data_IF_493210664823
#
_entry.id   IF_493210664823
#
_cell.length_a   1.000
_cell.length_b   1.000
_cell.length_c   1.000
_cell.angle_alpha   90.00
_cell.angle_beta   90.00
_cell.angle_gamma   90.00
#
_symmetry.space_group_name_H-M   'P 1'
#
loop_
_entity.id
_entity.type
_entity.pdbx_description
1 polymer ?
#
# COMPACT_ATOMS: atom_id res chain seq x y z
N UNK A 1 -7.74 -46.23 -25.40
CA UNK A 1 -6.80 -46.83 -25.02
C UNK A 1 -5.48 -46.10 -26.25
N UNK A 2 -4.35 -46.08 -26.09
CA UNK A 2 -3.52 -45.43 -26.82
C UNK A 2 -2.84 -43.76 -27.14
N UNK A 3 -1.97 -43.63 -25.71
CA UNK A 3 -1.19 -42.54 -25.88
C UNK A 3 -0.28 -42.21 -27.39
N UNK A 4 0.38 -41.50 -28.18
CA UNK A 4 1.31 -40.92 -28.58
C UNK A 4 1.50 -40.37 -29.56
N UNK A 5 2.52 -39.30 -30.13
CA UNK A 5 3.41 -38.73 -29.11
C UNK A 5 3.75 -37.22 -29.29
N UNK A 6 4.42 -36.54 -28.55
CA UNK A 6 4.39 -35.07 -28.62
C UNK A 6 5.75 -35.09 -29.81
N UNK A 7 5.80 -33.25 -30.33
CA UNK A 7 6.18 -33.21 -31.25
C UNK A 7 8.02 -32.42 -30.96
N UNK A 8 9.19 -33.07 -31.24
CA UNK A 8 10.21 -32.00 -31.38
C UNK A 8 10.16 -31.04 -31.02
N UNK A 9 10.89 -30.05 -30.46
CA UNK A 9 11.35 -28.36 -30.84
C UNK A 9 12.59 -29.01 -31.96
N UNK A 10 12.66 -28.35 -32.66
CA UNK A 10 14.06 -28.34 -33.48
C UNK A 10 13.99 -26.96 -33.90
N UNK A 11 15.43 -26.35 -33.64
CA UNK A 11 15.71 -25.03 -34.04
C UNK A 11 15.65 -24.43 -35.59
N UNK A 12 14.82 -23.29 -35.47
CA UNK A 12 14.68 -22.95 -36.90
C UNK A 12 13.68 -21.60 -37.57
N UNK A 13 14.49 -20.63 -37.70
CA UNK A 13 14.36 -19.30 -38.50
C UNK A 13 12.56 -18.75 -37.87
N UNK A 14 12.51 -17.41 -37.36
CA UNK A 14 11.99 -16.48 -37.59
C UNK A 14 10.22 -16.48 -37.44
N UNK A 15 10.04 -16.31 -36.54
CA UNK A 15 8.58 -16.04 -36.04
C UNK A 15 9.20 -14.13 -35.20
N UNK A 16 8.25 -13.24 -36.09
CA UNK A 16 8.13 -12.07 -35.37
C UNK A 16 7.47 -12.53 -34.04
N UNK A 17 7.99 -12.23 -33.08
CA UNK A 17 7.30 -12.02 -31.81
C UNK A 17 6.29 -10.98 -31.59
N UNK A 18 4.96 -11.34 -32.05
CA UNK A 18 4.10 -10.25 -32.13
C UNK A 18 4.41 -9.70 -30.61
N UNK A 19 4.22 -8.57 -30.14
CA UNK A 19 4.35 -8.58 -28.92
C UNK A 19 3.18 -8.24 -28.36
N UNK A 20 2.39 -8.72 -27.00
CA UNK A 20 1.14 -9.42 -26.47
C UNK A 20 0.81 -7.75 -26.24
N UNK A 21 0.01 -7.33 -26.71
CA UNK A 21 -0.88 -6.09 -26.37
C UNK A 21 -0.51 -4.90 -26.18
N UNK A 22 -0.12 -4.08 -27.16
CA UNK A 22 -0.07 -2.39 -26.99
C UNK A 22 -1.55 -2.28 -27.05
N UNK A 23 -1.94 -1.66 -25.69
CA UNK A 23 -3.95 -1.17 -25.60
C UNK A 23 -3.25 0.32 -24.70
N UNK A 24 -3.06 0.91 -25.41
CA UNK A 24 -3.15 2.70 -25.06
C UNK A 24 -3.99 3.02 -23.93
N UNK A 25 -2.86 2.57 -22.97
CA UNK A 25 -3.42 3.17 -21.34
C UNK A 25 -3.15 5.05 -20.99
N UNK A 26 -4.11 5.28 -21.11
CA UNK A 26 -4.24 6.79 -20.96
C UNK A 26 -3.99 7.18 -19.85
N UNK A 27 -2.77 8.22 -19.07
CA UNK A 27 -2.33 8.24 -18.12
C UNK A 27 -3.33 9.69 -18.04
N UNK A 28 -3.97 9.19 -16.53
CA UNK A 28 -4.06 10.03 -15.53
C UNK A 28 -3.30 10.67 -14.61
N UNK A 29 -2.83 11.33 -14.76
CA UNK A 29 -1.57 11.69 -14.20
C UNK A 29 -2.29 13.21 -13.20
N UNK A 30 -2.49 13.08 -11.99
CA UNK A 30 -2.89 13.94 -10.86
C UNK A 30 -1.62 14.29 -9.78
N UNK A 31 -1.29 15.49 -10.52
CA UNK A 31 -0.45 15.83 -9.29
C UNK A 31 -1.44 16.53 -8.67
N UNK A 32 -1.17 16.18 -7.33
CA UNK A 32 -1.70 17.17 -6.32
C UNK A 32 -1.13 18.13 -5.86
N UNK A 33 -2.02 19.58 -6.01
CA UNK A 33 -1.30 20.91 -5.69
C UNK A 33 -0.66 20.63 -4.33
N UNK A 34 0.63 20.87 -4.63
CA UNK A 34 1.39 21.17 -3.86
C UNK A 34 0.54 22.16 -2.98
N UNK A 35 0.35 22.51 -1.63
CA UNK A 35 0.02 23.20 -0.82
C UNK A 35 0.86 24.17 -1.03
N UNK A 36 -0.14 26.00 -0.91
CA UNK A 36 1.01 27.15 -1.46
C UNK A 36 2.01 26.72 -0.23
N UNK A 37 3.34 27.91 -1.15
CA UNK A 37 4.64 27.27 -0.45
C UNK A 37 4.72 28.19 0.79
N UNK A 38 4.65 27.11 1.93
CA UNK A 38 4.52 27.97 3.50
C UNK A 38 3.04 27.00 4.23
N UNK A 39 2.18 26.69 3.86
CA UNK A 39 1.18 25.94 4.48
C UNK A 39 1.42 24.71 5.01
N UNK A 40 1.38 24.56 6.11
CA UNK A 40 1.16 23.11 6.93
C UNK A 40 0.69 22.00 5.53
N UNK A 41 1.06 20.53 5.59
CA UNK A 41 0.36 19.69 4.72
C UNK A 41 -0.51 19.38 5.80
N UNK A 42 -1.39 18.52 4.86
CA UNK A 42 -2.40 18.09 5.38
C UNK A 42 -2.55 16.57 5.65
N UNK A 43 -3.44 15.65 6.70
CA UNK A 43 -3.91 14.61 6.64
C UNK A 43 -5.35 14.12 7.06
N UNK A 44 -5.72 13.30 6.73
CA UNK A 44 -7.02 12.57 7.34
C UNK A 44 -6.89 12.48 9.11
N UNK A 45 -7.55 13.02 9.55
CA UNK A 45 -7.90 12.66 11.16
C UNK A 45 -7.94 10.91 11.96
N UNK A 46 -8.33 10.07 10.87
CA UNK A 46 -8.45 8.81 10.97
C UNK A 46 -7.25 8.27 11.14
N UNK A 47 -5.73 8.98 10.33
CA UNK A 47 -5.07 8.39 9.99
C UNK A 47 -3.80 8.24 11.49
N UNK A 48 -4.10 9.10 12.67
CA UNK A 48 -3.71 9.36 13.67
C UNK A 48 -4.75 8.69 14.75
N UNK A 49 -5.92 8.84 14.51
CA UNK A 49 -6.98 8.11 15.50
C UNK A 49 -6.79 6.77 15.39
N UNK A 50 -7.20 6.10 14.25
CA UNK A 50 -7.04 4.57 14.25
C UNK A 50 -5.33 4.26 14.48
N UNK A 51 -4.45 4.87 14.11
CA UNK A 51 -3.09 4.63 14.76
C UNK A 51 -3.38 4.16 16.61
N UNK A 52 -3.75 5.00 16.85
CA UNK A 52 -3.64 5.51 18.34
C UNK A 52 -4.60 3.85 18.92
N UNK A 53 -6.04 3.89 18.29
CA UNK A 53 -6.77 3.18 18.86
C UNK A 53 -6.53 1.17 18.72
N UNK A 54 -5.51 1.22 17.37
CA UNK A 54 -4.88 0.11 17.01
C UNK A 54 -3.66 -0.28 18.15
N UNK A 55 -3.07 0.64 18.74
CA UNK A 55 -1.97 0.89 19.57
C UNK A 55 -2.45 0.08 21.16
N UNK A 56 -3.66 1.40 21.48
CA UNK A 56 -4.04 0.66 22.26
C UNK A 56 -5.10 -0.81 22.60
N UNK A 57 -5.11 -1.21 21.61
CA UNK A 57 -5.45 -2.70 20.76
C UNK A 57 -4.77 -3.81 21.69
N UNK A 58 -3.41 -3.59 21.50
CA UNK A 58 -2.12 -4.50 21.52
C UNK A 58 -1.73 -4.01 23.24
N UNK A 59 -1.30 -2.91 23.24
CA UNK A 59 -0.34 -2.50 24.41
C UNK A 59 -1.21 -2.29 25.61
N UNK A 60 -2.42 -2.15 25.08
CA UNK A 60 -3.72 -1.35 26.86
C UNK A 60 -3.04 0.21 26.69
N UNK A 61 -3.98 1.04 27.19
CA UNK A 61 -4.19 2.20 26.98
C UNK A 61 -3.03 2.99 28.11
N UNK A 62 -2.78 2.22 29.08
CA UNK A 62 -1.73 3.04 30.14
C UNK A 62 -0.17 2.50 29.08
N UNK A 63 -0.20 1.77 28.69
CA UNK A 63 1.19 1.69 27.92
C UNK A 63 1.11 2.44 26.80
N UNK A 64 0.24 2.78 25.99
CA UNK A 64 -0.34 3.58 24.45
C UNK A 64 0.61 4.62 25.46
N UNK A 65 -0.12 5.13 26.38
CA UNK A 65 0.00 6.62 27.09
C UNK A 65 1.63 6.96 27.12
N UNK A 66 2.21 6.18 27.94
CA UNK A 66 3.32 6.13 28.55
C UNK A 66 4.51 5.97 26.99
N UNK A 67 4.37 4.88 25.76
CA UNK A 67 4.61 5.38 24.68
C UNK A 67 4.50 6.68 24.05
N UNK A 68 3.79 7.37 23.91
CA UNK A 68 3.21 8.73 23.44
C UNK A 68 3.79 9.48 24.15
N UNK A 69 3.66 9.56 25.43
CA UNK A 69 4.26 10.87 26.96
C UNK A 69 5.79 10.86 26.11
N UNK A 70 6.40 10.07 25.77
CA UNK A 70 8.01 10.15 25.51
C UNK A 70 8.09 10.77 24.44
N UNK A 71 7.35 10.57 23.64
CA UNK A 71 7.75 11.33 22.56
C UNK A 71 6.40 12.56 22.48
N UNK A 72 5.97 13.17 23.62
CA UNK A 72 5.21 14.60 23.86
C UNK A 72 3.99 13.88 22.68
N UNK A 73 3.47 13.33 22.68
CA UNK A 73 2.42 12.99 21.59
C UNK A 73 1.05 12.89 22.51
N UNK A 74 0.98 12.54 23.77
CA UNK A 74 0.25 12.12 24.72
C UNK A 74 -1.22 12.80 24.25
N UNK A 75 -1.30 14.50 24.09
CA UNK A 75 -2.31 14.71 23.37
C UNK A 75 -3.10 13.75 22.05
N UNK A 76 -2.23 13.17 21.62
CA UNK A 76 -3.15 12.32 20.41
C UNK A 76 -3.75 11.12 20.62
N UNK A 77 -3.88 11.10 22.19
CA UNK A 77 -5.27 10.31 22.29
C UNK A 77 -6.68 10.61 22.40
N UNK A 78 -6.70 11.89 22.38
CA UNK A 78 -7.85 13.20 22.08
C UNK A 78 -8.34 13.53 21.13
N UNK A 79 -7.42 12.61 19.72
CA UNK A 79 -7.77 13.52 19.24
C UNK A 79 -9.27 13.64 18.08
N UNK A 80 -9.94 14.69 17.77
CA UNK A 80 -11.53 14.33 17.52
C UNK A 80 -11.75 14.01 15.87
N UNK A 81 -11.91 13.36 15.86
CA UNK A 81 -12.77 13.30 14.33
C UNK A 81 -12.95 14.16 13.27
N UNK A 82 -12.96 15.51 13.36
CA UNK A 82 -13.40 16.70 12.58
C UNK A 82 -11.95 17.18 12.62
N UNK A 83 -12.12 17.51 11.15
CA UNK A 83 -11.14 18.47 10.47
C UNK A 83 -9.54 17.80 10.07
N UNK A 84 -8.85 18.37 9.03
CA UNK A 84 -7.46 17.46 8.90
C UNK A 84 -6.60 18.21 10.06
N UNK A 85 -5.78 17.42 10.47
CA UNK A 85 -4.35 16.85 10.72
C UNK A 85 -3.27 17.69 10.49
N UNK A 86 -2.30 18.44 10.67
CA UNK A 86 -0.87 18.10 10.22
C UNK A 86 -0.26 17.24 9.87
N UNK A 87 0.05 16.79 8.64
CA UNK A 87 0.70 15.76 8.45
C UNK A 87 1.96 14.95 9.31
N UNK A 88 2.62 16.21 9.20
CA UNK A 88 3.62 15.93 10.43
C UNK A 88 3.45 14.75 11.62
N UNK A 89 2.26 15.31 12.55
CA UNK A 89 1.69 14.82 13.79
C UNK A 89 1.56 12.71 13.43
N UNK A 90 1.14 12.94 11.72
CA UNK A 90 0.85 11.57 11.72
C UNK A 90 2.48 11.03 11.40
N UNK A 91 3.59 12.00 10.90
CA UNK A 91 5.03 11.18 10.74
C UNK A 91 5.48 11.14 11.95
N UNK A 92 5.55 11.89 13.08
CA UNK A 92 5.91 11.78 14.65
C UNK A 92 5.17 10.58 15.09
N UNK A 93 4.11 10.27 15.03
CA UNK A 93 3.63 9.06 15.45
C UNK A 93 3.94 7.60 15.19
N UNK A 94 4.04 7.62 13.17
CA UNK A 94 4.65 7.04 12.62
C UNK A 94 6.20 6.02 13.23
N UNK A 95 7.04 7.20 13.42
CA UNK A 95 8.44 7.36 13.92
C UNK A 95 8.09 6.47 15.07
N UNK A 96 7.30 7.12 15.98
CA UNK A 96 7.11 6.78 17.63
C UNK A 96 6.99 5.48 17.93
N UNK A 97 5.83 4.80 17.01
CA UNK A 97 5.62 3.19 16.86
C UNK A 97 6.82 2.73 16.70
N UNK A 98 7.71 3.63 15.46
CA UNK A 98 8.55 2.67 14.78
C UNK A 98 9.79 2.24 15.69
N UNK A 99 10.38 3.08 16.76
CA UNK A 99 11.13 3.21 17.47
C UNK A 99 10.77 2.62 18.95
N UNK A 100 9.46 2.56 19.16
CA UNK A 100 9.09 1.80 19.78
C UNK A 100 8.69 0.22 19.82
N UNK A 101 8.66 -0.10 19.10
CA UNK A 101 8.04 -1.62 18.83
C UNK A 101 8.81 -2.67 17.94
N UNK A 102 9.18 -3.66 18.44
CA UNK A 102 9.61 -4.95 17.43
C UNK A 102 9.06 -4.30 16.34
N UNK A 103 10.05 -4.54 14.88
CA UNK A 103 9.43 -4.27 13.50
C UNK A 103 8.28 -4.88 13.06
N UNK A 104 7.95 -6.05 13.16
CA UNK A 104 6.84 -6.80 12.49
C UNK A 104 5.16 -6.18 13.76
N UNK A 105 5.93 -6.37 14.81
CA UNK A 105 4.89 -5.50 15.68
C UNK A 105 4.03 -4.14 14.75
N UNK A 106 5.05 -3.25 14.97
CA UNK A 106 5.31 -1.80 14.51
C UNK A 106 4.33 -1.61 12.89
N UNK A 107 4.99 -2.57 12.60
CA UNK A 107 4.46 -3.51 10.95
C UNK A 107 2.65 -3.97 10.94
N UNK A 108 2.65 -4.52 11.89
CA UNK A 108 1.00 -5.37 11.87
C UNK A 108 0.34 -4.08 12.76
N UNK A 109 0.54 -3.48 13.58
CA UNK A 109 0.05 -2.30 14.17
C UNK A 109 -0.59 -1.38 12.97
N UNK A 110 0.14 -0.48 11.97
CA UNK A 110 -0.18 0.05 11.24
C UNK A 110 -0.75 -0.37 9.85
N UNK A 111 -0.52 -1.51 9.44
CA UNK A 111 -1.15 -2.12 9.06
C UNK A 111 -3.20 -2.42 9.18
N UNK A 112 -2.87 -2.56 10.56
CA UNK A 112 -4.25 -2.91 11.08
C UNK A 112 -4.75 -1.19 11.13
N UNK A 113 -4.30 -0.09 11.71
CA UNK A 113 -5.02 0.93 11.40
C UNK A 113 -5.28 1.57 9.67
N UNK A 114 -4.30 1.05 9.12
CA UNK A 114 -4.60 1.34 7.52
C UNK A 114 -5.94 0.87 7.32
N UNK A 115 -6.33 -0.77 7.96
CA UNK A 115 -7.45 -1.23 7.40
C UNK A 115 -8.50 -0.70 8.34
N UNK A 116 -8.06 -0.34 9.50
CA UNK A 116 -9.13 0.39 10.14
C UNK A 116 -9.96 1.62 9.36
N UNK A 117 -8.99 2.44 9.08
CA UNK A 117 -8.87 3.85 8.18
C UNK A 117 -9.83 3.27 6.81
N UNK A 118 -9.18 2.28 5.99
CA UNK A 118 -9.81 1.80 4.80
C UNK A 118 -11.57 1.96 5.06
N UNK A 119 -11.92 0.83 6.20
CA UNK A 119 -13.00 0.66 6.43
C UNK A 119 -13.69 1.80 6.62
N UNK A 120 -13.30 2.60 7.71
CA UNK A 120 -14.23 3.81 7.96
C UNK A 120 -14.20 4.86 6.80
N UNK A 121 -13.47 5.08 5.82
CA UNK A 121 -13.82 5.58 4.69
C UNK A 121 -14.52 5.08 4.18
N UNK A 122 -14.92 3.48 3.57
CA UNK A 122 -15.91 3.10 2.75
C UNK A 122 -17.36 3.35 3.39
N UNK A 123 -17.04 3.20 4.90
CA UNK A 123 -18.79 2.79 5.91
C UNK A 123 -19.25 4.84 5.85
N UNK A 124 -18.31 5.68 5.62
CA UNK A 124 -18.30 7.09 5.75
C UNK A 124 -18.35 8.10 5.07
N UNK A 125 -17.81 7.83 3.94
CA UNK A 125 -17.31 9.04 3.17
C UNK A 125 -17.44 8.42 1.75
N UNK A 126 -18.12 6.58 1.07
CA UNK A 126 -18.30 6.47 -0.21
C UNK A 126 -19.76 6.74 0.21
N UNK A 127 -20.43 7.37 -0.38
CA UNK A 127 -21.96 7.06 -0.86
C UNK A 127 -22.50 5.87 -1.19
N UNK A 128 -23.44 5.51 -0.15
CA UNK A 128 -23.93 4.06 -0.16
C UNK A 128 -24.70 3.46 -2.19
N UNK A 129 -25.04 4.37 -2.57
CA UNK A 129 -25.43 4.34 -3.96
C UNK A 129 -24.41 3.88 -4.96
N UNK A 130 -23.28 4.03 -4.77
CA UNK A 130 -21.65 4.27 -5.57
C UNK A 130 -21.33 2.17 -4.43
N UNK A 131 -21.81 2.04 -3.75
CA UNK A 131 -21.51 1.13 -3.50
C UNK A 131 -22.36 -0.33 -3.63
N UNK A 132 -24.28 0.03 -4.11
CA UNK A 132 -24.70 -0.65 -4.77
C UNK A 132 -24.82 -1.10 -5.95
N UNK A 133 -24.11 -0.03 -6.73
CA UNK A 133 -23.65 0.27 -8.26
C UNK A 133 -22.44 -0.80 -8.97
N UNK A 134 -21.34 -0.75 -7.58
CA UNK A 134 -20.70 -1.54 -8.20
C UNK A 134 -20.61 -3.02 -9.04
N UNK A 135 -21.64 -3.57 -8.14
CA UNK A 135 -22.20 -5.01 -8.78
C UNK A 135 -22.28 -4.69 -10.37
N UNK A 136 -22.93 -4.62 -10.69
CA UNK A 136 -23.41 -3.23 -11.89
C UNK A 136 -22.33 -3.75 -12.87
N UNK A 137 -21.11 -2.82 -12.69
CA UNK A 137 -20.15 -2.41 -13.60
C UNK A 137 -18.96 -2.92 -14.01
N UNK A 138 -18.46 -3.71 -14.61
CA UNK A 138 -17.30 -4.17 -15.35
C UNK A 138 -16.26 -3.79 -14.34
N UNK A 139 -15.50 -4.85 -14.07
CA UNK A 139 -14.20 -4.61 -13.32
C UNK A 139 -13.31 -3.80 -13.29
N UNK A 140 -13.24 -3.51 -14.67
CA UNK A 140 -12.07 -2.70 -15.51
C UNK A 140 -13.10 -1.10 -14.83
N UNK A 141 -14.32 -0.87 -15.35
CA UNK A 141 -14.60 0.71 -14.33
C UNK A 141 -14.75 1.00 -13.45
N UNK A 142 -14.88 -0.37 -12.75
CA UNK A 142 -15.28 -0.27 -11.31
C UNK A 142 -13.92 0.42 -10.37
N UNK A 143 -12.70 -0.56 -11.24
CA UNK A 143 -11.40 0.35 -10.72
C UNK A 143 -10.65 1.79 -11.24
N UNK A 144 -11.03 2.01 -12.31
CA UNK A 144 -10.93 2.92 -12.79
C UNK A 144 -11.46 4.20 -12.66
N UNK A 145 -12.94 3.92 -12.16
CA UNK A 145 -13.29 4.94 -11.28
C UNK A 145 -13.32 5.62 -9.66
N UNK A 146 -12.52 4.06 -9.33
CA UNK A 146 -11.74 4.26 -7.93
C UNK A 146 -11.05 5.07 -7.90
N UNK A 147 -9.90 4.26 -8.49
CA UNK A 147 -8.25 4.65 -8.90
C UNK A 147 -8.91 6.63 -8.99
N UNK A 148 -9.66 7.65 -9.81
CA UNK A 148 -10.17 8.28 -10.15
C UNK A 148 -10.67 9.10 -9.15
N UNK A 149 -11.34 8.49 -8.07
CA UNK A 149 -11.54 8.79 -6.77
C UNK A 149 -10.43 9.06 -5.76
N UNK A 150 -9.27 8.15 -5.51
CA UNK A 150 -8.41 8.23 -4.89
C UNK A 150 -7.39 9.90 -5.57
N UNK A 151 -7.41 9.95 -6.47
CA UNK A 151 -6.63 10.82 -7.36
C UNK A 151 -7.44 12.27 -6.87
N UNK A 152 -8.60 12.42 -6.77
CA UNK A 152 -9.60 13.63 -6.34
C UNK A 152 -9.44 13.94 -4.83
N UNK A 153 -9.26 12.49 -4.04
CA UNK A 153 -9.09 13.00 -3.06
C UNK A 153 -7.86 12.86 -2.35
N UNK A 154 -6.62 12.42 -3.23
CA UNK A 154 -5.39 12.37 -2.70
C UNK A 154 -5.11 13.64 -1.57
N UNK A 155 -5.49 15.08 -1.55
CA UNK A 155 -4.85 15.87 -0.99
C UNK A 155 -5.35 15.54 0.58
N UNK A 156 -6.02 14.31 1.10
CA UNK A 156 -6.72 14.40 2.35
C UNK A 156 -5.36 12.39 3.06
N UNK A 157 -4.56 12.24 1.95
CA UNK A 157 -3.49 10.69 2.15
C UNK A 157 -2.01 11.03 2.20
N UNK A 158 -2.58 12.04 1.21
CA UNK A 158 -0.82 12.22 0.40
C UNK A 158 -0.07 13.64 0.83
N UNK A 159 -0.59 14.43 1.91
CA UNK A 159 -0.31 15.48 2.56
C UNK A 159 0.54 16.15 1.23
N UNK A 160 1.67 16.27 1.94
CA UNK A 160 2.58 17.46 0.79
C UNK A 160 3.53 16.61 0.01
N UNK A 161 2.81 14.63 -0.43
CA UNK A 161 3.15 14.28 -1.24
C UNK A 161 2.61 14.15 -2.38
N UNK A 162 3.13 13.43 -3.79
CA UNK A 162 2.28 13.32 -4.48
C UNK A 162 1.52 11.30 -4.52
N UNK A 163 0.48 11.87 -5.28
CA UNK A 163 0.13 10.37 -5.94
C UNK A 163 -0.75 10.47 -7.22
N UNK A 164 0.16 8.99 -7.97
CA UNK A 164 0.18 8.86 -9.28
C UNK A 164 -0.66 7.49 -9.55
N UNK A 165 -1.38 6.96 -10.26
CA UNK A 165 -2.02 6.07 -10.68
C UNK A 165 -1.89 5.76 -12.13
N UNK A 166 -1.53 4.53 -12.59
CA UNK A 166 -1.63 3.80 -13.73
C UNK A 166 -2.51 2.48 -14.23
N UNK A 167 -3.37 2.91 -14.96
CA UNK A 167 -4.73 2.07 -15.46
C UNK A 167 -3.73 1.13 -16.17
N UNK A 168 -2.86 0.06 -16.06
CA UNK A 168 -3.07 -1.10 -16.97
C UNK A 168 -3.22 -2.51 -16.64
N UNK A 169 -2.95 -3.70 -17.26
CA UNK A 169 -2.36 -4.64 -16.83
C UNK A 169 -1.03 -5.13 -16.20
N UNK A 170 -0.87 -5.87 -15.28
CA UNK A 170 -1.47 -4.73 -13.97
C UNK A 170 -1.47 -3.10 -13.77
N UNK A 171 -2.07 -2.94 -12.95
CA UNK A 171 -2.47 -1.26 -12.50
C UNK A 171 -1.76 -0.94 -11.50
N UNK A 172 -0.85 0.27 -11.23
CA UNK A 172 -0.10 0.73 -10.01
C UNK A 172 -0.67 2.06 -9.48
N UNK A 173 -0.06 1.63 -8.50
CA UNK A 173 -0.15 3.06 -7.84
C UNK A 173 0.73 3.55 -7.06
N UNK A 174 1.30 4.86 -7.14
CA UNK A 174 2.73 5.80 -6.54
C UNK A 174 2.44 6.79 -5.79
N UNK A 175 2.99 6.33 -4.18
CA UNK A 175 2.81 7.70 -3.55
C UNK A 175 4.05 8.13 -3.04
N UNK A 176 4.63 8.91 -3.58
CA UNK A 176 5.79 9.64 -3.01
C UNK A 176 5.33 10.66 -1.85
N UNK A 177 5.82 10.43 -0.75
CA UNK A 177 6.18 10.67 0.48
C UNK A 177 6.49 12.05 0.72
N UNK A 178 5.82 12.72 1.44
CA UNK A 178 7.01 14.06 2.03
C UNK A 178 8.14 13.74 2.35
N UNK A 179 9.30 14.75 2.10
CA UNK A 179 10.38 14.59 2.63
C UNK A 179 10.92 14.23 4.13
N UNK A 180 9.87 14.66 5.18
CA UNK A 180 9.97 14.47 6.57
C UNK A 180 9.89 12.74 6.36
N UNK A 181 9.07 12.11 6.22
CA UNK A 181 9.27 10.80 5.86
C UNK A 181 10.52 10.04 5.56
N UNK A 182 11.46 10.51 5.15
CA UNK A 182 13.07 10.65 5.44
C UNK A 182 13.44 10.46 6.42
N UNK A 183 13.22 10.74 7.33
CA UNK A 183 13.46 10.78 8.91
C UNK A 183 12.99 9.62 10.00
N UNK A 184 11.89 9.15 8.80
CA UNK A 184 11.72 7.52 9.92
C UNK A 184 12.77 6.75 9.92
N UNK A 185 12.83 5.73 11.01
CA UNK A 185 13.86 4.75 10.78
C UNK A 185 13.59 3.75 10.47
N UNK A 186 12.44 3.71 9.79
CA UNK A 186 12.18 2.37 8.96
C UNK A 186 10.99 2.80 7.89
N UNK A 187 10.67 3.02 7.20
CA UNK A 187 8.97 3.31 6.04
C UNK A 187 8.45 2.24 6.07
N UNK A 188 8.81 0.83 6.64
CA UNK A 188 7.82 -0.62 6.02
C UNK A 188 6.52 -0.26 7.14
N UNK A 189 6.59 0.40 8.62
CA UNK A 189 5.29 0.22 9.11
C UNK A 189 4.24 1.92 7.99
N UNK A 190 4.80 2.66 7.80
CA UNK A 190 3.95 3.49 6.81
C UNK A 190 3.35 2.69 5.76
N UNK A 191 4.36 2.46 4.98
CA UNK A 191 4.00 1.48 3.97
C UNK A 191 2.95 0.46 4.18
N UNK A 192 2.90 0.08 4.85
CA UNK A 192 2.00 -1.23 5.33
C UNK A 192 0.56 -0.83 5.47
N UNK A 193 0.75 0.86 6.47
CA UNK A 193 -0.53 1.55 6.47
C UNK A 193 -1.36 1.96 5.80
N UNK A 194 -0.25 2.32 4.57
CA UNK A 194 -1.44 2.72 2.81
C UNK A 194 -1.53 1.31 2.64
N UNK A 195 -1.14 0.21 2.51
CA UNK A 195 -1.23 -1.20 2.00
C UNK A 195 -2.63 -1.31 2.22
N UNK A 196 -2.80 -1.27 3.23
CA UNK A 196 -3.50 -1.77 4.38
C UNK A 196 -5.11 -0.85 4.04
N UNK A 197 -4.86 0.22 4.27
CA UNK A 197 -6.28 1.08 3.60
C UNK A 197 -6.91 1.11 2.49
N UNK A 198 -5.90 0.79 1.29
CA UNK A 198 -6.37 0.96 -0.29
C UNK A 198 -6.71 -0.39 -0.31
N UNK A 199 -6.04 -1.25 -0.02
CA UNK A 199 -6.40 -2.72 -0.33
C UNK A 199 -8.00 -2.89 0.47
N UNK A 200 -8.33 -2.42 1.87
CA UNK A 200 -9.55 -2.71 1.88
C UNK A 200 -10.35 -2.05 0.69
N UNK A 201 -10.37 -0.86 0.20
CA UNK A 201 -11.07 -0.18 -0.47
C UNK A 201 -11.51 -1.15 -2.10
N UNK A 202 -9.99 -1.24 -2.43
CA UNK A 202 -9.75 -1.92 -3.81
C UNK A 202 -10.86 -3.13 -3.63
N UNK A 203 -10.67 -3.89 -2.66
CA UNK A 203 -11.64 -5.66 -2.31
C UNK A 203 -12.65 -5.05 -2.64
N UNK A 204 -13.29 -4.17 -1.10
CA UNK A 204 -15.16 -3.26 -1.34
C UNK A 204 -15.28 -2.75 -2.63
N UNK A 205 -14.91 -2.22 -3.71
CA UNK A 205 -15.29 -1.88 -4.50
C UNK A 205 -14.89 -2.28 -5.65
N UNK A 206 -14.12 -3.15 -5.96
CA UNK A 206 -13.36 -3.38 -7.49
C UNK A 206 -13.59 -4.66 -7.28
N UNK A 207 -12.91 -5.91 -6.35
CA UNK A 207 -13.08 -7.22 -6.38
C UNK A 207 -12.22 -7.95 -5.63
N UNK A 208 -13.19 -8.38 -4.83
CA UNK A 208 -12.82 -9.78 -3.47
C UNK A 208 -11.29 -9.99 -3.37
N UNK A 209 -11.29 -10.67 -4.58
CA UNK A 209 -10.14 -11.25 -4.96
C UNK A 209 -8.67 -10.72 -5.25
N UNK A 210 -8.65 -9.70 -5.38
CA UNK A 210 -7.37 -8.39 -5.67
C UNK A 210 -6.44 -8.70 -4.32
N UNK A 211 -5.21 -8.68 -5.30
CA UNK A 211 -4.27 -8.92 -4.26
C UNK A 211 -3.66 -7.21 -5.08
N UNK A 212 -3.27 -6.52 -3.94
CA UNK A 212 -2.20 -5.31 -3.50
C UNK A 212 -1.01 -5.66 -2.96
N UNK A 213 -0.05 -5.24 -3.29
CA UNK A 213 0.98 -5.89 -3.12
C UNK A 213 2.09 -4.09 -2.70
N UNK A 214 2.69 -4.43 -1.84
CA UNK A 214 3.43 -3.11 -1.70
C UNK A 214 5.22 -3.22 -2.40
N UNK A 215 6.09 -2.35 -1.99
CA UNK A 215 7.12 -2.89 -2.21
C UNK A 215 7.68 -3.53 -2.17
N UNK A 216 8.57 -3.75 -2.35
CA UNK A 216 9.73 -4.92 -1.91
C UNK A 216 10.39 -4.33 -0.59
N UNK A 217 10.08 -5.08 0.50
CA UNK A 217 11.12 -4.86 1.83
C UNK A 217 12.47 -4.62 1.59
N UNK A 218 12.74 -4.68 0.40
CA UNK A 218 14.04 -4.13 -0.26
C UNK A 218 13.98 -4.09 -1.77
N UNK A 219 13.84 -2.34 -1.26
CA UNK A 219 14.34 -2.10 -3.15
C UNK A 219 15.10 -0.36 -2.50
N UNK A 220 16.06 -0.61 -3.50
CA UNK A 220 17.27 0.76 -3.66
C UNK A 220 15.84 1.73 -4.59
N UNK A 221 15.29 1.67 -4.76
CA UNK A 221 14.41 2.80 -5.44
C UNK A 221 14.84 4.18 -4.57
N UNK A 222 14.69 5.19 -5.07
CA UNK A 222 14.01 6.11 -4.55
C UNK A 222 13.68 6.27 -3.08
N UNK A 223 13.99 7.07 -2.26
CA UNK A 223 13.43 6.99 -0.49
C UNK A 223 12.14 7.28 -0.43
N UNK A 224 11.74 8.01 -1.61
CA UNK A 224 10.71 9.06 -1.48
C UNK A 224 9.11 8.17 -2.25
N UNK A 225 9.33 7.37 -3.06
CA UNK A 225 8.33 7.10 -3.85
C UNK A 225 8.03 5.38 -3.79
N UNK A 226 7.45 4.67 -3.49
CA UNK A 226 6.79 2.99 -3.30
C UNK A 226 5.38 3.42 -4.30
N UNK A 227 5.50 2.11 -5.25
CA UNK A 227 4.69 1.36 -5.75
C UNK A 227 3.66 0.37 -5.37
N UNK A 228 2.48 0.26 -5.39
CA UNK A 228 1.63 -0.91 -4.99
C UNK A 228 1.47 -1.35 -6.34
N UNK A 229 1.32 -2.70 -6.45
CA UNK A 229 0.66 -3.16 -8.06
C UNK A 229 -0.56 -4.10 -7.59
N UNK A 230 -1.40 -3.79 -8.38
CA UNK A 230 -3.32 -4.45 -8.34
C UNK A 230 -3.00 -5.63 -9.10
N UNK A 231 -2.73 -6.26 -9.36
CA UNK A 231 -2.73 -8.00 -10.03
C UNK A 231 -4.27 -8.46 -10.06
N UNK A 232 -4.97 -8.37 -11.10
CA UNK A 232 -6.70 -9.39 -11.28
C UNK A 232 -5.84 -10.63 -11.20
N UNK A 233 -7.25 -11.47 -11.26
CA UNK A 233 -7.27 -12.59 -10.49
C UNK A 233 -6.70 -13.43 -11.98
N UNK A 234 -6.30 -14.63 -11.79
CA UNK A 234 -5.25 -15.41 -12.43
C UNK A 234 -4.36 -14.72 -13.58
N UNK A 235 -3.58 -13.86 -13.07
CA UNK A 235 -2.05 -13.57 -14.01
C UNK A 235 -1.23 -13.76 -12.89
N UNK A 236 -0.35 -14.43 -13.42
CA UNK A 236 1.01 -15.07 -12.68
C UNK A 236 1.59 -14.00 -11.98
N UNK A 237 1.86 -13.87 -10.62
CA UNK A 237 2.48 -13.05 -9.79
C UNK A 237 3.59 -12.68 -11.17
N UNK A 238 3.99 -11.55 -11.14
CA UNK A 238 5.75 -11.56 -11.67
C UNK A 238 6.56 -12.26 -10.73
N UNK A 239 7.17 -13.68 -10.75
CA UNK A 239 8.17 -14.28 -9.77
C UNK A 239 8.93 -13.60 -9.83
N UNK A 240 8.92 -12.36 -8.23
CA UNK A 240 10.26 -11.98 -7.99
C UNK A 240 11.66 -12.70 -7.53
N UNK A 241 12.04 -12.68 -8.02
CA UNK A 241 13.50 -13.28 -7.87
C UNK A 241 13.76 -13.52 -6.82
N UNK A 242 13.42 -14.69 -6.00
CA UNK A 242 14.04 -15.22 -4.55
C UNK A 242 15.23 -15.74 -5.13
N UNK A 243 16.36 -14.77 -4.53
CA UNK A 243 17.65 -14.50 -4.43
C UNK A 243 17.84 -16.16 -3.72
N UNK A 244 18.41 -16.85 -4.77
CA UNK A 244 19.26 -18.13 -4.20
C UNK A 244 20.03 -17.60 -2.82
N UNK A 245 20.12 -18.81 -1.80
CA UNK A 245 20.87 -18.28 -0.61
C UNK A 245 20.61 -20.02 0.14
N UNK A 246 20.46 -21.38 0.21
CA UNK A 246 21.20 -22.35 0.88
C UNK A 246 21.71 -23.31 0.11
N UNK A 247 22.87 -23.41 -0.45
CA UNK A 247 23.74 -24.56 -0.72
C UNK A 247 23.38 -25.06 1.07
N UNK A 248 23.35 -26.13 1.04
CA UNK A 248 23.78 -26.91 1.95
C UNK A 248 25.13 -27.63 1.36
N UNK A 249 26.12 -27.26 1.98
CA UNK A 249 27.35 -27.86 2.50
C UNK A 249 27.00 -29.24 2.23
N UNK A 250 26.78 -30.43 1.70
CA UNK A 250 27.24 -31.81 2.18
C UNK A 250 28.61 -31.73 2.87
N UNK A 251 28.78 -31.96 4.46
CA UNK A 251 29.70 -32.79 5.17
C UNK A 251 29.92 -34.14 4.90
N UNK A 252 31.09 -34.25 4.25
CA UNK A 252 31.48 -35.44 3.78
C UNK A 252 31.69 -36.35 5.48
N UNK A 253 31.34 -37.42 5.15
CA UNK A 253 31.88 -38.41 6.76
C UNK A 253 32.25 -39.28 6.46
N UNK A 254 33.55 -39.57 6.19
CA UNK A 254 34.16 -40.68 5.45
C UNK A 254 33.80 -41.55 6.77
N UNK A 255 33.31 -42.82 6.30
CA UNK A 255 33.77 -44.11 7.19
C UNK A 255 34.81 -44.88 6.38
N UNK A 256 35.72 -44.96 7.68
CA UNK A 256 36.48 -45.85 7.88
C UNK A 256 36.22 -47.73 7.58
#
# INVERSE_FOLDING_TARGET
MRWRPAHRCGPGSGSREEPCGRRDGRFGIVTVPTTEKGAPARIGPNAVIRTVQELEGILGRTDTERMLRRFGLEHLLDVEPDGMRPEEEFLRLVKAVTESLPPETARAVLLSAGRSTGSYVLENRIPGVFRKLAPVLPRTVRLRLLLSAFQRHAWTFAGSGRFEVEVGTPARMRLELAPEARELPSRIPLIAYYTGSFEVLLRAMVDSDLTLEGPPERDGGPPERFEMTIYPEGLPQPCFFQERGFRRTGVDHGAN
#
